data_IF_716066598079
#
_entry.id   IF_716066598079
#
_cell.length_a   1.000
_cell.length_b   1.000
_cell.length_c   1.000
_cell.angle_alpha   90.00
_cell.angle_beta   90.00
_cell.angle_gamma   90.00
#
_symmetry.space_group_name_H-M   'P 1'
#
loop_
_entity.id
_entity.type
_entity.pdbx_description
1 polymer ?
#
# COMPACT_ATOMS: atom_id res chain seq x y z
N UNK A 1 71.04 -25.53 58.94
CA UNK A 1 70.77 -26.69 58.69
C UNK A 1 69.14 -26.81 58.58
N UNK A 2 68.46 -27.29 57.54
CA UNK A 2 67.14 -27.55 57.33
C UNK A 2 66.18 -28.00 58.32
N UNK A 3 64.93 -27.37 58.16
CA UNK A 3 64.36 -26.82 57.06
C UNK A 3 62.61 -27.76 58.15
N UNK A 4 61.68 -26.68 56.99
CA UNK A 4 60.01 -26.87 57.52
C UNK A 4 59.43 -27.28 58.68
N UNK A 5 58.60 -26.13 59.08
CA UNK A 5 57.62 -25.88 60.09
C UNK A 5 55.75 -26.16 59.44
N UNK A 6 55.44 -27.12 59.82
CA UNK A 6 54.11 -27.14 59.43
C UNK A 6 52.72 -26.29 61.02
N UNK A 7 52.00 -25.63 60.15
CA UNK A 7 50.68 -25.79 59.44
C UNK A 7 49.85 -25.88 61.01
N UNK A 8 48.73 -25.18 60.79
CA UNK A 8 47.36 -25.03 61.01
C UNK A 8 46.74 -24.69 62.31
N UNK A 9 45.80 -23.96 62.76
CA UNK A 9 44.60 -23.90 62.61
C UNK A 9 44.04 -22.20 62.63
N UNK A 10 43.81 -21.56 61.88
CA UNK A 10 42.64 -20.60 61.86
C UNK A 10 41.20 -20.67 61.90
N UNK A 11 40.28 -20.34 61.98
CA UNK A 11 38.89 -20.63 61.90
C UNK A 11 38.21 -19.76 60.43
N UNK A 12 38.05 -20.23 59.65
CA UNK A 12 37.23 -19.28 58.58
C UNK A 12 36.07 -18.64 59.22
N UNK A 13 35.65 -17.67 58.45
CA UNK A 13 34.51 -16.78 59.23
C UNK A 13 34.13 -16.78 57.56
N UNK A 14 32.76 -17.64 57.41
CA UNK A 14 31.97 -17.50 56.69
C UNK A 14 31.75 -16.78 56.01
N UNK A 15 31.85 -16.27 54.77
CA UNK A 15 30.94 -14.53 54.26
C UNK A 15 30.04 -15.48 53.99
N UNK A 16 28.45 -15.13 54.67
CA UNK A 16 27.14 -15.39 54.23
C UNK A 16 26.76 -14.74 52.51
N UNK A 17 27.16 -15.13 51.59
CA UNK A 17 26.38 -14.35 50.30
C UNK A 17 25.03 -14.63 50.52
N UNK A 18 24.67 -13.35 50.41
CA UNK A 18 22.74 -13.05 51.00
C UNK A 18 22.45 -13.90 48.97
N UNK A 19 21.81 -14.74 48.98
CA UNK A 19 21.65 -15.66 47.82
C UNK A 19 20.18 -14.93 47.65
N UNK A 20 20.43 -13.66 46.51
CA UNK A 20 18.69 -13.16 46.06
C UNK A 20 17.83 -14.01 45.86
N UNK A 21 16.69 -13.67 46.38
CA UNK A 21 15.47 -14.58 46.15
C UNK A 21 15.03 -14.40 44.41
N UNK A 22 14.55 -15.33 44.36
CA UNK A 22 13.64 -15.43 42.91
C UNK A 22 13.12 -13.68 42.48
N UNK A 23 11.83 -13.76 43.55
CA UNK A 23 11.54 -12.67 43.24
C UNK A 23 11.86 -11.25 43.68
N UNK A 24 13.53 -10.92 44.38
CA UNK A 24 14.21 -10.25 44.41
C UNK A 24 14.87 -9.96 42.80
N UNK A 25 15.40 -10.92 42.33
CA UNK A 25 15.70 -10.72 40.85
C UNK A 25 14.94 -10.35 40.09
N UNK A 26 13.55 -10.56 40.11
CA UNK A 26 12.59 -9.98 38.94
C UNK A 26 12.18 -8.67 39.39
N UNK A 27 12.05 -7.97 40.29
CA UNK A 27 11.79 -6.54 41.08
C UNK A 27 13.46 -6.15 40.34
N UNK A 28 14.16 -6.47 39.80
CA UNK A 28 15.40 -5.55 39.46
C UNK A 28 15.22 -5.42 38.48
N UNK A 29 15.28 -6.55 37.58
CA UNK A 29 14.90 -6.70 36.12
C UNK A 29 13.51 -6.05 35.46
N UNK A 30 12.51 -6.00 36.47
CA UNK A 30 11.33 -4.86 36.16
C UNK A 30 11.48 -3.36 36.34
N UNK A 31 12.97 -3.48 37.59
CA UNK A 31 12.92 -1.72 38.04
C UNK A 31 13.98 -1.61 36.22
N UNK A 32 14.79 -2.41 36.11
CA UNK A 32 15.54 -1.82 34.78
C UNK A 32 15.09 -1.59 33.61
N UNK A 33 14.47 -2.84 33.62
CA UNK A 33 13.51 -2.75 32.41
C UNK A 33 13.11 -1.36 32.44
N UNK A 34 11.98 -0.77 33.12
CA UNK A 34 10.97 0.64 33.47
C UNK A 34 12.18 1.88 33.13
N UNK A 35 13.54 1.65 33.61
CA UNK A 35 14.00 2.42 33.59
C UNK A 35 14.68 2.65 32.19
N UNK A 36 14.60 1.89 31.76
CA UNK A 36 15.10 1.62 29.88
C UNK A 36 13.90 1.98 29.53
N UNK A 37 13.08 2.12 29.82
CA UNK A 37 11.54 2.54 28.65
C UNK A 37 11.24 4.14 29.29
N UNK A 38 11.10 4.60 30.40
CA UNK A 38 11.65 5.97 30.87
C UNK A 38 12.29 6.92 30.47
N UNK A 39 13.97 5.96 29.97
CA UNK A 39 15.19 6.88 29.61
C UNK A 39 14.65 6.98 28.03
N UNK A 40 14.18 6.06 26.92
CA UNK A 40 13.84 6.22 25.99
C UNK A 40 12.57 6.93 25.77
N UNK A 41 11.69 7.16 26.60
CA UNK A 41 10.68 8.16 26.48
C UNK A 41 10.88 9.83 26.79
N UNK A 42 12.14 9.72 27.47
CA UNK A 42 12.65 10.94 27.72
C UNK A 42 13.59 11.55 26.54
N UNK A 43 14.41 10.99 25.93
CA UNK A 43 15.50 10.83 24.89
C UNK A 43 14.31 11.22 23.76
N UNK A 44 13.42 10.43 23.16
CA UNK A 44 12.78 10.78 22.27
C UNK A 44 12.24 12.20 22.36
N UNK A 45 11.56 12.57 23.69
CA UNK A 45 10.91 13.76 23.99
C UNK A 45 11.91 15.20 24.08
N UNK A 46 13.36 14.44 24.17
CA UNK A 46 13.95 15.87 24.25
C UNK A 46 14.84 16.06 22.95
N UNK A 47 14.81 15.15 21.79
CA UNK A 47 15.24 15.11 20.89
C UNK A 47 13.55 15.51 19.53
N UNK A 48 12.60 15.68 19.89
CA UNK A 48 11.40 16.44 19.51
C UNK A 48 11.07 17.74 20.09
N UNK A 49 12.23 18.48 20.46
CA UNK A 49 12.09 19.61 20.93
C UNK A 49 12.67 20.63 19.81
N UNK A 50 11.40 20.40 18.48
CA UNK A 50 11.28 21.02 17.43
C UNK A 50 11.41 23.08 18.04
N UNK A 51 12.08 23.04 17.42
CA UNK A 51 11.99 24.87 17.50
C UNK A 51 10.58 25.24 17.19
N UNK A 52 10.03 25.92 18.20
CA UNK A 52 8.81 27.14 18.00
C UNK A 52 8.94 28.21 17.19
N UNK A 53 8.73 27.56 15.69
CA UNK A 53 9.20 28.32 14.88
C UNK A 53 7.93 29.98 14.80
N UNK A 54 8.40 30.93 15.35
CA UNK A 54 7.58 31.76 15.35
C UNK A 54 6.85 32.44 13.77
N UNK A 55 5.60 32.62 13.85
CA UNK A 55 4.83 32.52 12.89
C UNK A 55 5.53 33.39 11.70
N UNK A 56 5.99 32.90 10.68
CA UNK A 56 6.19 33.07 9.64
C UNK A 56 5.09 34.28 8.58
N UNK A 57 4.98 35.49 9.29
CA UNK A 57 4.24 36.11 8.05
C UNK A 57 3.92 35.67 6.91
N UNK A 58 2.88 34.57 6.75
CA UNK A 58 2.96 34.69 5.17
C UNK A 58 2.37 35.81 4.46
N UNK A 59 3.14 36.34 3.79
CA UNK A 59 3.31 36.71 2.44
C UNK A 59 2.44 36.08 1.49
N UNK A 60 1.37 35.95 1.33
CA UNK A 60 0.16 35.66 0.65
C UNK A 60 0.91 36.12 -0.49
N UNK A 61 1.75 35.73 -1.35
CA UNK A 61 2.22 35.69 -3.17
C UNK A 61 1.13 35.12 -3.67
N UNK A 62 -0.16 36.37 -3.60
CA UNK A 62 -1.56 36.42 -4.91
C UNK A 62 -0.81 35.27 -6.36
N UNK A 63 0.10 34.92 -6.07
CA UNK A 63 0.65 34.18 -7.55
C UNK A 63 -0.46 32.48 -7.24
N UNK A 64 -0.83 32.04 -6.92
CA UNK A 64 -1.10 31.04 -6.98
C UNK A 64 -2.84 30.96 -7.69
N UNK A 65 -3.83 32.43 -7.12
CA UNK A 65 -5.26 31.91 -8.01
C UNK A 65 -5.00 32.44 -9.10
N UNK A 66 -4.46 32.96 -9.59
CA UNK A 66 -4.23 33.53 -11.07
C UNK A 66 -3.59 32.41 -12.31
N UNK A 67 -3.20 31.52 -11.71
CA UNK A 67 -2.23 30.57 -12.88
C UNK A 67 -3.50 30.07 -12.97
N UNK A 68 -4.14 29.20 -11.94
CA UNK A 68 -5.51 27.91 -12.35
C UNK A 68 -6.31 28.70 -12.99
N UNK A 69 -6.29 30.36 -13.39
CA UNK A 69 -7.46 30.80 -13.93
C UNK A 69 -7.43 30.97 -15.31
N UNK A 70 -6.36 30.59 -15.81
CA UNK A 70 -5.73 30.73 -17.34
C UNK A 70 -5.68 29.22 -17.69
N UNK A 71 -5.86 28.07 -17.58
CA UNK A 71 -5.93 26.85 -17.79
C UNK A 71 -7.65 26.68 -18.44
N UNK A 72 -7.61 26.13 -19.88
CA UNK A 72 -8.68 26.09 -20.30
C UNK A 72 -9.59 24.52 -19.22
N UNK A 73 -10.60 24.78 -19.20
CA UNK A 73 -11.34 23.76 -18.43
C UNK A 73 -11.20 23.08 -19.49
N UNK A 74 -10.65 21.83 -18.27
CA UNK A 74 -11.14 19.90 -18.90
C UNK A 74 -12.02 20.06 -19.12
N UNK A 75 -12.95 18.90 -20.79
CA UNK A 75 -14.13 18.43 -21.02
C UNK A 75 -13.93 16.51 -21.33
N UNK A 76 -14.51 16.22 -20.04
CA UNK A 76 -14.76 14.96 -20.19
C UNK A 76 -15.83 14.35 -20.54
N UNK A 77 -16.75 15.11 -21.14
CA UNK A 77 -17.97 14.29 -22.05
C UNK A 77 -17.24 13.36 -23.30
N UNK A 78 -18.58 12.33 -23.32
CA UNK A 78 -18.24 11.72 -24.47
C UNK A 78 -17.19 10.24 -23.73
N UNK A 79 -16.70 9.98 -24.48
CA UNK A 79 -16.54 8.68 -24.48
C UNK A 79 -14.97 8.61 -23.84
N UNK A 80 -14.15 8.36 -23.17
CA UNK A 80 -12.55 8.73 -23.17
C UNK A 80 -11.89 7.60 -22.88
N UNK A 81 -12.29 6.51 -23.93
CA UNK A 81 -11.26 5.27 -24.64
C UNK A 81 -10.72 6.03 -25.26
N UNK A 82 -11.17 7.08 -26.36
CA UNK A 82 -10.80 7.44 -27.60
C UNK A 82 -9.57 8.32 -26.81
N UNK A 83 -8.89 8.47 -25.72
CA UNK A 83 -7.78 9.13 -24.58
C UNK A 83 -7.02 8.45 -24.60
N UNK A 84 -6.90 7.06 -24.49
CA UNK A 84 -6.22 5.94 -24.19
C UNK A 84 -5.72 5.17 -25.33
N UNK A 85 -4.28 4.45 -24.94
CA UNK A 85 -4.21 3.13 -26.11
C UNK A 85 -4.51 1.87 -25.16
N UNK A 86 -5.32 0.96 -25.78
CA UNK A 86 -5.72 0.19 -25.34
C UNK A 86 -4.56 -1.10 -26.05
N UNK A 87 -3.98 -1.85 -24.70
CA UNK A 87 -2.40 -2.37 -24.81
C UNK A 87 -3.05 -4.05 -23.89
N UNK A 88 -1.89 -4.76 -24.15
CA UNK A 88 -1.92 -6.29 -23.69
C UNK A 88 -1.20 -6.88 -23.25
N UNK A 89 -0.73 -7.43 -22.20
CA UNK A 89 0.44 -7.67 -21.93
C UNK A 89 -0.02 -9.51 -21.47
N UNK A 90 1.05 -10.21 -21.92
CA UNK A 90 1.47 -11.71 -21.64
C UNK A 90 1.27 -12.13 -20.18
N UNK A 91 0.46 -12.62 -19.35
CA UNK A 91 0.09 -12.90 -17.85
C UNK A 91 0.35 -14.05 -18.03
N UNK A 92 1.07 -14.60 -16.34
CA UNK A 92 0.85 -16.04 -16.82
C UNK A 92 -0.42 -16.84 -16.07
N UNK A 93 -1.24 -17.56 -16.18
CA UNK A 93 -2.44 -17.73 -15.85
C UNK A 93 -2.57 -17.86 -14.26
N UNK A 94 -1.36 -18.81 -13.68
CA UNK A 94 -1.31 -18.76 -12.33
C UNK A 94 -0.11 -18.19 -11.78
N UNK A 95 -0.02 -17.28 -10.47
CA UNK A 95 0.96 -16.86 -10.03
C UNK A 95 1.86 -17.89 -9.17
N UNK A 96 0.78 -18.80 -8.58
CA UNK A 96 1.02 -19.46 -6.90
C UNK A 96 1.97 -20.53 -7.53
N UNK A 97 1.67 -21.29 -8.56
CA UNK A 97 2.29 -22.18 -9.23
C UNK A 97 3.23 -21.97 -9.93
N UNK A 98 4.44 -23.01 -10.44
CA UNK A 98 5.60 -22.97 -11.50
C UNK A 98 4.99 -23.37 -13.04
N UNK A 99 3.91 -22.78 -13.41
CA UNK A 99 3.15 -24.02 -14.69
C UNK A 99 3.57 -22.73 -16.09
N UNK A 100 3.60 -23.06 -16.98
CA UNK A 100 4.16 -22.83 -18.12
C UNK A 100 3.01 -21.29 -19.03
N UNK A 101 1.89 -22.05 -18.45
CA UNK A 101 0.42 -21.06 -19.21
C UNK A 101 0.19 -19.80 -18.60
N UNK A 102 -0.38 -18.90 -19.92
CA UNK A 102 -0.36 -17.62 -20.13
C UNK A 102 -1.92 -17.10 -20.62
N UNK A 103 -2.12 -16.03 -20.49
CA UNK A 103 -3.55 -15.10 -20.65
C UNK A 103 -3.02 -13.78 -21.29
N UNK A 104 -3.63 -13.10 -22.28
CA UNK A 104 -3.91 -11.72 -22.39
C UNK A 104 -4.12 -10.93 -21.47
N UNK A 105 -3.76 -10.81 -20.85
CA UNK A 105 -4.85 -9.45 -20.38
C UNK A 105 -4.33 -7.98 -20.44
N UNK A 106 -5.66 -7.49 -20.50
CA UNK A 106 -5.61 -6.03 -21.18
C UNK A 106 -6.17 -4.95 -20.43
N UNK A 107 -4.86 -4.05 -20.34
CA UNK A 107 -5.11 -2.57 -19.95
C UNK A 107 -5.02 -1.17 -20.92
N UNK A 108 -5.31 0.10 -20.09
CA UNK A 108 -5.00 0.84 -20.80
C UNK A 108 -3.99 2.07 -20.33
N UNK A 109 -3.52 2.82 -21.29
CA UNK A 109 -2.72 4.06 -20.81
C UNK A 109 -3.13 4.94 -21.36
N UNK A 110 -3.50 5.86 -20.56
CA UNK A 110 -3.88 7.69 -20.82
C UNK A 110 -2.94 8.77 -20.55
N UNK A 111 -2.19 8.90 -21.01
CA UNK A 111 -0.91 9.79 -21.38
C UNK A 111 -0.16 11.31 -21.43
N UNK A 112 -2.41 11.64 -21.52
CA UNK A 112 -2.48 13.12 -22.15
C UNK A 112 -1.90 13.89 -20.77
N UNK A 113 -1.79 13.78 -19.48
CA UNK A 113 -1.56 14.80 -18.93
C UNK A 113 -0.19 14.56 -18.00
N UNK A 114 0.47 13.26 -18.37
CA UNK A 114 1.61 12.46 -17.59
C UNK A 114 2.42 13.59 -17.84
N UNK A 115 3.52 14.37 -16.43
CA UNK A 115 4.32 14.83 -16.70
C UNK A 115 5.58 13.75 -16.38
N UNK A 116 5.99 13.23 -17.68
CA UNK A 116 7.49 12.03 -17.46
C UNK A 116 8.95 12.31 -16.63
N UNK A 117 9.09 13.66 -17.26
CA UNK A 117 10.10 14.36 -16.61
C UNK A 117 10.44 15.04 -15.12
N UNK A 118 9.27 14.71 -14.33
CA UNK A 118 9.12 15.28 -12.98
C UNK A 118 8.61 14.05 -12.52
N UNK A 119 8.79 12.45 -12.90
CA UNK A 119 8.28 11.37 -12.71
C UNK A 119 6.67 11.37 -12.22
N UNK A 120 6.19 12.14 -12.67
CA UNK A 120 4.54 12.08 -12.31
C UNK A 120 4.16 10.97 -12.06
N UNK A 121 2.90 11.00 -11.18
CA UNK A 121 2.64 9.53 -10.47
C UNK A 121 1.89 9.04 -11.56
N UNK A 122 1.59 7.55 -11.00
CA UNK A 122 0.79 6.99 -11.62
C UNK A 122 -0.56 6.51 -10.97
N UNK A 123 -1.73 6.95 -11.25
CA UNK A 123 -3.08 6.44 -11.04
C UNK A 123 -3.75 5.53 -11.73
N UNK A 124 -3.64 4.10 -10.98
CA UNK A 124 -3.78 2.74 -11.49
C UNK A 124 -5.31 2.03 -11.62
N UNK A 125 -5.93 2.08 -12.23
CA UNK A 125 -7.45 1.59 -11.48
C UNK A 125 -7.05 0.02 -11.56
N UNK A 126 -7.41 -0.06 -10.58
CA UNK A 126 -7.65 -1.81 -10.26
C UNK A 126 -8.91 -2.30 -10.82
N UNK A 127 -9.34 -2.70 -11.90
CA UNK A 127 -10.39 -3.39 -12.87
C UNK A 127 -10.96 -4.69 -11.71
N UNK A 128 -12.30 -4.31 -11.57
CA UNK A 128 -13.75 -5.50 -11.04
C UNK A 128 -13.86 -6.02 -11.75
N UNK A 129 -15.16 -6.14 -11.77
CA UNK A 129 -16.03 -7.47 -12.08
C UNK A 129 -16.92 -7.20 -13.21
N UNK A 130 -16.32 -6.57 -14.47
CA UNK A 130 -16.60 -5.96 -15.76
C UNK A 130 -16.10 -5.96 -16.69
N UNK A 131 -16.02 -5.42 -17.38
CA UNK A 131 -15.14 -4.76 -18.69
C UNK A 131 -14.43 -3.97 -18.45
N UNK A 132 -13.44 -3.50 -18.35
CA UNK A 132 -12.35 -2.51 -17.66
C UNK A 132 -12.77 -1.15 -18.74
N UNK A 133 -13.16 -0.58 -19.86
CA UNK A 133 -13.99 0.21 -20.65
C UNK A 133 -14.87 0.92 -19.40
N UNK A 134 -15.76 0.15 -18.96
CA UNK A 134 -17.10 0.79 -18.00
C UNK A 134 -16.32 2.00 -17.03
N UNK A 135 -15.19 0.74 -16.32
CA UNK A 135 -14.33 2.23 -15.15
C UNK A 135 -13.74 3.53 -15.33
N UNK A 136 -13.12 2.72 -17.09
CA UNK A 136 -12.46 3.79 -17.51
C UNK A 136 -13.28 4.88 -18.03
N UNK A 137 -14.43 5.06 -18.16
CA UNK A 137 -15.40 6.25 -18.95
C UNK A 137 -16.05 6.50 -17.27
N UNK A 138 -16.08 6.32 -16.42
CA UNK A 138 -17.02 6.35 -14.95
C UNK A 138 -16.23 6.56 -14.16
N UNK A 139 -14.96 6.48 -14.03
CA UNK A 139 -14.25 7.02 -12.67
C UNK A 139 -13.62 8.34 -12.95
N UNK A 140 -14.42 9.61 -12.91
CA UNK A 140 -14.18 10.67 -13.09
C UNK A 140 -13.34 11.54 -12.23
N UNK A 141 -12.82 10.79 -11.02
CA UNK A 141 -12.00 11.27 -10.03
C UNK A 141 -10.59 11.13 -10.51
N UNK A 142 -10.28 9.83 -11.15
CA UNK A 142 -9.03 9.55 -11.38
C UNK A 142 -8.27 11.41 -12.81
N UNK A 143 -9.60 11.30 -13.75
CA UNK A 143 -9.34 12.39 -14.92
C UNK A 143 -9.42 13.52 -14.65
N UNK A 144 -9.98 14.13 -13.63
CA UNK A 144 -10.12 15.29 -13.11
C UNK A 144 -9.00 15.45 -12.14
N UNK A 145 -8.63 14.67 -11.32
CA UNK A 145 -6.97 15.01 -11.04
C UNK A 145 -5.87 15.01 -11.67
N UNK A 146 -5.76 14.06 -13.28
CA UNK A 146 -4.65 13.76 -14.00
C UNK A 146 -3.89 15.10 -13.90
N UNK A 147 -4.20 15.96 -14.58
CA UNK A 147 -3.94 17.26 -14.69
C UNK A 147 -2.92 17.90 -13.86
N UNK A 148 -3.69 18.20 -12.51
CA UNK A 148 -3.18 18.48 -11.55
C UNK A 148 -1.80 18.06 -10.66
N UNK A 149 -1.68 16.51 -11.27
CA UNK A 149 -1.17 15.59 -10.43
C UNK A 149 0.56 15.84 -11.61
N UNK A 150 -0.42 15.90 -12.85
CA UNK A 150 0.60 15.56 -14.28
C UNK A 150 0.74 14.02 -14.15
N UNK A 151 -0.40 13.16 -13.86
CA UNK A 151 -0.45 11.74 -13.79
C UNK A 151 -0.61 11.03 -14.79
N UNK A 152 -0.03 9.68 -14.97
CA UNK A 152 -0.49 8.89 -16.03
C UNK A 152 -1.52 8.39 -15.15
N UNK A 153 -2.83 7.85 -16.15
CA UNK A 153 -3.99 6.97 -16.12
C UNK A 153 -3.83 5.79 -16.92
N UNK A 154 -3.71 4.76 -15.96
CA UNK A 154 -3.68 3.40 -16.42
C UNK A 154 -4.65 2.86 -15.69
N UNK A 155 -5.91 1.78 -16.29
CA UNK A 155 -7.33 0.87 -16.20
C UNK A 155 -6.62 -0.66 -16.44
N UNK A 156 -6.30 -0.94 -15.41
CA UNK A 156 -5.95 -2.47 -15.85
C UNK A 156 -7.00 -3.62 -15.77
N UNK A 157 -7.86 -4.65 -16.53
CA UNK A 157 -8.78 -5.40 -16.66
C UNK A 157 -7.74 -6.59 -15.84
N UNK A 158 -9.69 -6.83 -15.21
CA UNK A 158 -9.27 -7.56 -14.27
C UNK A 158 -9.36 -9.18 -14.82
N UNK A 159 -8.66 -10.54 -14.46
CA UNK A 159 -8.91 -11.18 -15.35
C UNK A 159 -10.13 -12.05 -15.02
N UNK A 160 -10.23 -12.71 -16.09
CA UNK A 160 -11.65 -13.54 -16.64
C UNK A 160 -12.95 -12.71 -16.70
N UNK A 161 -12.76 -10.93 -16.60
CA UNK A 161 -13.39 -9.94 -17.39
C UNK A 161 -13.12 -9.14 -18.05
N UNK A 162 -14.23 -8.70 -18.74
CA UNK A 162 -13.92 -8.31 -20.70
C UNK A 162 -13.27 -9.07 -21.42
N UNK A 163 -12.38 -8.54 -22.13
CA UNK A 163 -11.09 -9.19 -23.23
C UNK A 163 -9.94 -10.07 -22.38
N UNK A 164 -9.74 -9.73 -21.12
CA UNK A 164 -8.84 -10.93 -19.80
C UNK A 164 -8.98 -11.88 -20.07
N UNK A 165 -9.78 -12.77 -20.53
CA UNK A 165 -10.09 -14.49 -20.37
C UNK A 165 -8.92 -15.13 -20.89
N UNK A 166 -8.98 -16.27 -19.99
CA UNK A 166 -7.89 -17.04 -19.97
C UNK A 166 -9.13 -18.36 -21.22
N UNK A 167 -7.75 -19.04 -21.80
CA UNK A 167 -8.77 -20.09 -23.05
C UNK A 167 -9.12 -20.97 -22.16
N UNK A 168 -10.00 -21.54 -22.92
CA UNK A 168 -11.16 -22.45 -21.54
C UNK A 168 -11.59 -22.22 -20.38
N UNK A 169 -11.71 -20.83 -20.14
CA UNK A 169 -12.04 -20.30 -19.20
C UNK A 169 -12.60 -21.15 -18.05
N UNK A 170 -13.95 -21.99 -18.58
CA UNK A 170 -14.96 -22.09 -17.23
C UNK A 170 -14.06 -23.38 -16.82
N UNK A 171 -13.13 -24.08 -17.64
CA UNK A 171 -12.69 -25.28 -16.58
C UNK A 171 -10.94 -24.74 -16.39
N UNK A 172 -10.85 -23.70 -16.17
CA UNK A 172 -9.33 -22.95 -15.37
C UNK A 172 -10.40 -21.67 -14.00
N UNK A 173 -11.34 -21.88 -13.56
CA UNK A 173 -11.77 -20.77 -12.78
C UNK A 173 -11.67 -20.93 -11.51
N UNK A 174 -10.55 -22.19 -11.17
CA UNK A 174 -9.54 -22.07 -9.64
C UNK A 174 -8.56 -20.93 -9.82
N UNK A 175 -8.38 -20.40 -11.64
CA UNK A 175 -7.43 -19.54 -11.22
C UNK A 175 -8.40 -17.79 -11.20
N UNK A 176 -9.52 -17.92 -11.18
CA UNK A 176 -10.39 -16.62 -10.53
C UNK A 176 -10.27 -16.58 -9.49
N UNK A 177 -9.37 -15.66 -8.64
CA UNK A 177 -9.24 -15.18 -7.33
C UNK A 177 -8.59 -13.62 -7.40
N UNK A 178 -8.63 -13.41 -6.41
CA UNK A 178 -8.44 -11.82 -5.63
C UNK A 178 -6.75 -11.90 -5.55
N UNK A 179 -6.44 -12.79 -4.98
CA UNK A 179 -5.14 -13.12 -4.79
C UNK A 179 -4.16 -13.81 -6.09
N UNK A 180 -5.00 -14.00 -7.08
CA UNK A 180 -4.16 -14.04 -8.32
C UNK A 180 -4.47 -12.68 -9.12
N UNK A 181 -5.39 -12.15 -9.32
CA UNK A 181 -5.82 -10.68 -9.89
C UNK A 181 -4.39 -9.69 -8.52
N UNK A 182 -4.66 -9.32 -8.06
CA UNK A 182 -3.19 -8.65 -6.98
C UNK A 182 -2.16 -9.22 -7.68
N UNK A 183 -1.66 -10.02 -7.80
CA UNK A 183 -0.54 -10.57 -8.22
C UNK A 183 -0.06 -10.17 -9.86
N UNK A 184 -1.21 -10.52 -10.62
CA UNK A 184 -1.56 -9.69 -11.90
C UNK A 184 -1.08 -8.52 -12.44
N UNK A 185 -1.56 -7.65 -11.06
CA UNK A 185 -1.62 -6.13 -11.12
C UNK A 185 0.10 -5.55 -10.79
N UNK A 186 0.38 -6.27 -9.96
CA UNK A 186 1.94 -6.03 -9.56
C UNK A 186 2.67 -6.40 -10.69
N UNK A 187 2.52 -7.81 -11.46
CA UNK A 187 3.66 -7.84 -12.62
C UNK A 187 3.59 -7.23 -13.35
N UNK A 188 1.87 -6.78 -14.11
CA UNK A 188 1.47 -5.43 -14.61
C UNK A 188 2.39 -4.14 -14.47
N UNK A 189 1.91 -3.71 -13.56
CA UNK A 189 2.98 -2.12 -13.13
C UNK A 189 3.90 -2.00 -13.14
N UNK A 190 5.27 -4.05 -12.85
CA UNK A 190 6.47 -3.26 -12.93
C UNK A 190 6.53 -3.51 -14.17
N UNK A 191 6.23 -4.28 -15.35
CA UNK A 191 6.04 -4.00 -16.98
C UNK A 191 5.72 -2.86 -17.56
N UNK A 192 5.02 -2.20 -16.90
CA UNK A 192 4.72 -0.44 -17.04
C UNK A 192 5.78 0.30 -17.10
N UNK A 193 6.23 0.19 -15.40
CA UNK A 193 7.07 1.24 -15.21
C UNK A 193 8.23 0.95 -15.87
N UNK A 194 8.63 0.22 -16.69
CA UNK A 194 9.84 -0.47 -17.02
C UNK A 194 9.79 0.02 -18.91
N UNK A 195 8.63 -0.51 -19.23
CA UNK A 195 8.56 0.08 -20.54
C UNK A 195 8.32 1.72 -20.79
N UNK A 196 7.69 2.35 -20.06
CA UNK A 196 7.66 3.72 -19.95
C UNK A 196 8.99 4.57 -19.31
N UNK A 197 9.88 3.58 -18.57
CA UNK A 197 10.67 4.23 -17.56
C UNK A 197 10.07 5.14 -16.56
N UNK A 198 9.12 4.82 -15.99
CA UNK A 198 8.72 5.47 -14.74
C UNK A 198 9.13 4.84 -13.58
N UNK A 199 10.24 4.42 -13.49
CA UNK A 199 10.71 3.18 -12.22
C UNK A 199 10.33 4.30 -10.72
N UNK A 200 10.71 5.64 -11.16
CA UNK A 200 11.11 6.06 -10.05
C UNK A 200 9.41 7.24 -9.29
N UNK A 201 8.41 6.83 -10.47
CA UNK A 201 6.78 7.00 -10.45
C UNK A 201 6.07 6.46 -9.37
N UNK A 202 5.71 7.82 -8.28
CA UNK A 202 4.75 6.68 -7.12
C UNK A 202 3.46 6.05 -8.01
N UNK A 203 3.00 5.61 -7.59
CA UNK A 203 1.68 4.60 -7.46
C UNK A 203 0.40 4.58 -6.67
N UNK A 204 -0.50 5.52 -7.02
CA UNK A 204 -1.55 4.95 -6.26
C UNK A 204 -2.86 4.22 -6.81
N UNK A 205 -3.30 3.19 -6.20
CA UNK A 205 -4.32 2.57 -6.61
C UNK A 205 -5.70 2.90 -6.34
N UNK A 206 -6.42 2.76 -7.45
CA UNK A 206 -8.01 3.55 -7.16
C UNK A 206 -8.76 2.44 -7.47
N UNK A 207 -9.76 1.99 -7.02
CA UNK A 207 -10.91 1.13 -7.27
C UNK A 207 -12.49 1.90 -6.46
N UNK A 208 -13.45 1.20 -7.13
CA UNK A 208 -14.77 1.19 -6.32
C UNK A 208 -15.47 -0.17 -6.38
N UNK A 209 -16.28 -0.30 -5.34
CA UNK A 209 -16.94 -1.54 -5.35
C UNK A 209 -16.23 -2.66 -4.54
N UNK A 210 -15.72 -4.05 -5.01
CA UNK A 210 -14.72 -4.19 -5.54
C UNK A 210 -13.32 -4.63 -5.66
N UNK A 211 -13.59 -3.55 -6.92
CA UNK A 211 -12.55 -3.17 -7.22
C UNK A 211 -11.56 -2.31 -6.00
N UNK A 212 -12.60 -1.51 -4.90
CA UNK A 212 -12.11 -0.54 -3.83
C UNK A 212 -11.50 -1.54 -2.69
N UNK A 213 -12.23 -2.98 -2.66
CA UNK A 213 -11.31 -4.08 -1.75
C UNK A 213 -9.82 -4.41 -2.07
N UNK A 214 -10.08 -4.44 -3.88
CA UNK A 214 -8.60 -4.65 -4.46
C UNK A 214 -7.93 -3.60 -4.44
N UNK A 215 -8.02 -2.08 -4.26
CA UNK A 215 -7.27 -1.12 -4.13
C UNK A 215 -6.90 -1.23 -2.80
N UNK A 216 -7.00 -1.70 -1.69
CA UNK A 216 -7.09 -1.69 -0.10
C UNK A 216 -6.28 -2.59 -0.17
N UNK A 217 -6.75 -4.60 -0.44
CA UNK A 217 -6.08 -5.46 -0.36
C UNK A 217 -4.35 -5.28 -1.03
N UNK A 218 -4.25 -4.42 -2.34
CA UNK A 218 -3.24 -4.23 -3.02
C UNK A 218 -2.32 -3.60 -1.90
N UNK A 219 -2.51 -2.72 -1.38
CA UNK A 219 -1.74 -1.80 -0.87
C UNK A 219 -1.33 -2.59 0.50
N UNK A 220 -2.36 -3.08 1.01
CA UNK A 220 -1.62 -4.32 2.06
C UNK A 220 -0.68 -5.29 1.87
N UNK A 221 -0.07 -5.89 0.71
CA UNK A 221 -0.09 -7.02 0.40
C UNK A 221 0.94 -7.02 -0.79
N UNK A 222 1.12 -5.73 -0.83
CA UNK A 222 1.93 -4.85 -1.91
C UNK A 222 2.47 -3.72 -1.53
N UNK A 223 2.65 -3.13 -0.52
CA UNK A 223 3.15 -1.51 -0.34
C UNK A 223 4.53 -1.35 -0.77
N UNK A 224 5.56 -2.31 -1.48
CA UNK A 224 6.45 -2.35 -2.09
C UNK A 224 6.11 -1.87 -3.68
N UNK A 225 4.99 -2.21 -3.83
CA UNK A 225 4.43 -1.94 -5.51
C UNK A 225 3.53 -0.84 -5.72
N UNK A 226 3.04 -0.88 -4.60
CA UNK A 226 1.88 0.79 -4.35
C UNK A 226 2.64 1.46 -3.57
N UNK A 227 2.59 2.32 -3.70
CA UNK A 227 2.36 3.93 -2.23
C UNK A 227 1.37 4.15 -1.31
N UNK A 228 0.09 4.41 -2.31
CA UNK A 228 -1.17 4.52 -1.49
C UNK A 228 -2.52 3.81 -2.67
N UNK A 229 -3.63 4.06 -2.00
CA UNK A 229 -4.71 3.51 -2.79
C UNK A 229 -5.89 4.21 -1.77
N UNK A 230 -7.34 4.94 -3.16
CA UNK A 230 -8.17 5.02 -3.01
C UNK A 230 -9.09 4.23 -3.10
N UNK A 231 -9.77 3.52 -1.89
CA UNK A 231 -10.81 2.42 -1.77
C UNK A 231 -12.02 2.96 -1.77
N UNK A 232 -12.83 3.30 -2.75
CA UNK A 232 -14.13 4.03 -2.90
C UNK A 232 -15.10 2.76 -2.62
N UNK A 233 -16.30 3.21 -1.59
CA UNK A 233 -17.07 2.25 -1.37
C UNK A 233 -16.92 1.22 -1.12
N UNK A 234 -15.65 0.34 -0.64
CA UNK A 234 -15.38 -0.66 -0.58
C UNK A 234 -15.87 -1.77 0.63
N UNK A 235 -16.36 -2.53 0.51
CA UNK A 235 -17.25 -3.58 1.86
C UNK A 235 -16.63 -4.26 1.95
N UNK A 236 -15.12 -3.75 2.82
CA UNK A 236 -13.95 -4.76 3.11
C UNK A 236 -14.58 -5.36 4.36
N UNK A 237 -15.33 -4.97 5.51
CA UNK A 237 -16.12 -5.52 6.43
C UNK A 237 -17.12 -6.01 6.41
N UNK A 238 -17.73 -6.71 5.25
CA UNK A 238 -19.07 -7.06 5.10
C UNK A 238 -18.79 -8.90 4.80
N UNK A 239 -17.89 -9.53 5.33
CA UNK A 239 -18.02 -10.86 5.44
C UNK A 239 -18.47 -11.11 6.62
N UNK A 240 -19.08 -12.30 6.60
CA UNK A 240 -19.48 -13.31 7.99
C UNK A 240 -18.64 -13.75 8.91
N UNK A 241 -18.75 -13.25 10.17
CA UNK A 241 -17.71 -12.95 10.93
C UNK A 241 -17.18 -12.03 11.53
N UNK A 242 -16.87 -11.01 10.80
CA UNK A 242 -16.16 -9.66 11.03
C UNK A 242 -17.09 -8.65 12.45
N UNK A 243 -16.14 -8.02 13.11
CA UNK A 243 -16.53 -6.98 13.58
C UNK A 243 -16.76 -5.36 13.82
N UNK A 244 -17.74 -4.70 13.45
CA UNK A 244 -19.24 -5.12 13.67
C UNK A 244 -19.28 -5.71 12.39
N UNK A 245 -20.62 -7.37 13.25
CA UNK A 245 -21.22 -7.96 12.31
C UNK A 245 -21.70 -7.35 10.64
N UNK A 246 -21.39 -8.19 9.61
CA UNK A 246 -22.30 -7.90 8.46
C UNK A 246 -23.20 -7.54 8.45
N UNK A 247 -23.82 -6.37 7.99
CA UNK A 247 -25.47 -5.71 8.10
C UNK A 247 -25.80 -5.95 6.61
N UNK A 248 -26.32 -7.47 6.79
CA UNK A 248 -26.80 -7.96 5.02
C UNK A 248 -27.82 -7.18 4.42
N UNK A 249 -29.24 -6.32 5.88
CA UNK A 249 -30.02 -5.44 5.64
C UNK A 249 -29.44 -4.14 5.41
N UNK A 250 -28.24 -3.72 5.07
CA UNK A 250 -28.29 -2.32 5.17
C UNK A 250 -28.33 -1.54 4.21
N UNK A 251 -28.16 -2.25 2.75
CA UNK A 251 -28.59 -1.67 1.91
C UNK A 251 -29.90 -1.62 1.57
N UNK A 252 -30.35 -2.72 2.11
CA UNK A 252 -32.31 -2.48 1.85
C UNK A 252 -33.23 -1.55 3.21
N UNK A 253 -32.43 -1.01 3.93
CA UNK A 253 -33.28 -0.17 5.32
C UNK A 253 -32.37 1.63 4.23
N UNK A 254 -31.85 1.64 3.56
CA UNK A 254 -31.44 2.97 3.40
C UNK A 254 -31.75 3.04 1.91
N UNK A 255 -32.66 2.02 1.04
CA UNK A 255 -33.23 2.48 -0.27
C UNK A 255 -34.91 1.69 0.24
#
# INVERSE_FOLDING_TARGET
MQASTPLLTGRPRAKKMLRMSSSDKAAITIGLLSALCIGSVLYVARTIALPYAAPVATSRSNLSSTILSELPALNFTGDLRARCTESYFVQTLNHFEAIPDTYSQRYFVCDEFWQQSSSGPIFFYVGNEADVELYLNHTGLMWEHAREFGALLVFAEHRYFGKSVPADAARHLQHLSSEQALADYAVLLGHIKRSLNATSSAVVAFGGSYGGMLAAWFRIKYPHVIDGAVAASAPVLSFVGESPPANLTAFSQLV
#
